data_IF_944063402523
#
_entry.id   IF_944063402523
#
_cell.length_a   1.000
_cell.length_b   1.000
_cell.length_c   1.000
_cell.angle_alpha   90.00
_cell.angle_beta   90.00
_cell.angle_gamma   90.00
#
_symmetry.space_group_name_H-M   'P 1'
#
loop_
_entity.id
_entity.type
_entity.pdbx_description
1 polymer ?
#
# COMPACT_ATOMS: atom_id res chain seq x y z
N UNK A 1 -8.22 5.86 -19.45
CA UNK A 1 -8.33 4.75 -20.68
C UNK A 1 -8.63 3.56 -19.45
N UNK A 2 -8.48 2.45 -20.02
CA UNK A 2 -8.40 1.35 -19.20
C UNK A 2 -8.01 0.68 -18.08
N UNK A 3 -6.69 1.63 -18.35
CA UNK A 3 -5.74 1.85 -16.84
C UNK A 3 -5.93 2.40 -15.97
N UNK A 4 -6.75 3.35 -16.05
CA UNK A 4 -7.03 4.64 -15.49
C UNK A 4 -7.97 4.14 -14.51
N UNK A 5 -9.28 3.63 -15.11
CA UNK A 5 -10.37 2.39 -14.22
C UNK A 5 -9.69 1.55 -12.84
N UNK A 6 -8.37 0.62 -13.80
CA UNK A 6 -8.32 -0.19 -12.84
C UNK A 6 -7.66 0.30 -11.79
N UNK A 7 -6.53 1.63 -12.02
CA UNK A 7 -5.69 2.56 -10.61
C UNK A 7 -7.06 2.74 -9.43
N UNK A 8 -7.89 3.57 -10.26
CA UNK A 8 -9.20 4.28 -9.47
C UNK A 8 -9.63 3.45 -8.59
N UNK A 9 -10.04 2.52 -9.69
CA UNK A 9 -11.11 1.10 -8.45
C UNK A 9 -10.59 -0.13 -7.72
N UNK A 10 -9.45 -0.59 -8.69
CA UNK A 10 -9.00 -1.71 -7.67
C UNK A 10 -8.19 -1.86 -7.36
N UNK A 11 -7.12 -0.68 -6.87
CA UNK A 11 -6.09 0.35 -5.71
C UNK A 11 -6.51 0.82 -4.80
N UNK A 12 -8.00 0.98 -5.00
CA UNK A 12 -8.50 1.64 -3.49
C UNK A 12 -8.18 1.05 -2.12
N UNK A 13 -8.10 -0.08 -1.77
CA UNK A 13 -7.38 -0.67 -0.31
C UNK A 13 -5.98 -0.33 -0.75
N UNK A 14 -5.16 0.15 -1.32
CA UNK A 14 -3.98 0.67 -1.44
C UNK A 14 -3.80 1.85 -1.98
N UNK A 15 -3.38 3.04 -1.28
CA UNK A 15 -4.01 4.34 -1.27
C UNK A 15 -2.73 4.82 -2.01
N UNK A 16 -1.05 4.39 -1.31
CA UNK A 16 0.38 4.30 -1.78
C UNK A 16 0.30 4.12 -3.10
N UNK A 17 0.19 2.27 -3.40
CA UNK A 17 -0.22 1.91 -4.78
C UNK A 17 -0.98 2.83 -5.38
N UNK A 18 -2.31 3.15 -5.64
CA UNK A 18 -3.19 3.84 -6.26
C UNK A 18 -2.16 5.29 -6.97
N UNK A 19 -1.93 6.41 -5.86
CA UNK A 19 -0.83 7.04 -5.96
C UNK A 19 0.48 7.29 -7.19
N UNK A 20 1.42 5.90 -6.14
CA UNK A 20 2.28 5.86 -7.40
C UNK A 20 1.89 5.29 -8.69
N UNK A 21 1.00 4.17 -9.01
CA UNK A 21 0.67 4.42 -10.48
C UNK A 21 0.42 5.27 -10.97
N UNK A 22 -0.17 6.15 -10.01
CA UNK A 22 -1.28 7.56 -11.17
C UNK A 22 0.07 8.23 -11.58
N UNK A 23 0.76 8.34 -10.84
CA UNK A 23 2.18 8.97 -11.35
C UNK A 23 2.66 8.25 -12.51
N UNK A 24 3.19 6.77 -12.23
CA UNK A 24 3.77 6.02 -13.66
C UNK A 24 2.88 6.06 -14.94
N UNK A 25 1.70 6.23 -14.75
CA UNK A 25 0.77 6.00 -15.94
C UNK A 25 0.89 7.30 -16.71
N UNK A 26 1.00 8.58 -15.71
CA UNK A 26 1.37 10.32 -16.29
C UNK A 26 2.85 9.49 -17.14
N UNK A 27 3.57 9.68 -16.80
CA UNK A 27 5.23 9.07 -16.97
C UNK A 27 5.14 8.58 -18.49
N UNK A 28 4.14 7.04 -18.55
CA UNK A 28 3.89 6.37 -19.40
C UNK A 28 3.14 6.99 -20.71
N UNK A 29 2.11 8.06 -20.16
CA UNK A 29 1.88 9.13 -21.61
C UNK A 29 2.30 9.87 -22.09
N UNK A 30 3.45 10.23 -21.55
CA UNK A 30 4.99 11.66 -21.90
C UNK A 30 5.71 10.46 -22.63
N UNK A 31 5.75 9.19 -22.40
CA UNK A 31 6.82 8.52 -22.95
C UNK A 31 6.01 7.82 -24.38
N UNK A 32 4.99 7.35 -24.06
CA UNK A 32 4.05 7.20 -25.55
C UNK A 32 4.04 8.20 -26.59
N UNK A 33 3.50 9.24 -26.07
CA UNK A 33 3.93 10.90 -26.87
C UNK A 33 4.46 10.77 -27.67
N UNK A 34 5.87 10.32 -27.13
CA UNK A 34 7.10 10.88 -28.03
C UNK A 34 7.32 9.68 -29.05
N UNK A 35 6.46 8.53 -28.68
CA UNK A 35 6.86 7.16 -29.72
C UNK A 35 5.88 7.17 -30.65
N UNK A 36 5.19 8.32 -31.07
CA UNK A 36 4.04 8.64 -32.03
C UNK A 36 4.29 7.72 -33.28
N UNK A 37 5.55 7.99 -34.08
CA UNK A 37 5.84 7.11 -35.37
C UNK A 37 5.60 5.78 -34.70
N UNK A 38 5.93 5.22 -33.92
CA UNK A 38 5.89 3.87 -33.61
C UNK A 38 4.28 3.17 -32.56
N UNK A 39 3.38 2.67 -33.54
CA UNK A 39 2.14 2.37 -32.64
C UNK A 39 2.49 1.38 -32.02
N UNK A 40 3.18 -0.09 -32.57
CA UNK A 40 3.45 -1.12 -31.88
C UNK A 40 4.47 -1.24 -30.57
N UNK A 41 4.83 -0.42 -30.68
CA UNK A 41 5.79 0.36 -28.97
C UNK A 41 5.13 1.19 -28.51
N UNK A 42 4.19 1.72 -28.52
CA UNK A 42 3.15 2.13 -27.86
C UNK A 42 2.30 1.58 -27.00
N UNK A 43 1.97 0.35 -28.01
CA UNK A 43 1.42 -0.67 -27.82
C UNK A 43 1.80 -1.26 -26.50
N UNK A 44 2.96 -2.21 -26.67
CA UNK A 44 3.63 -3.12 -25.38
C UNK A 44 4.05 -1.95 -24.31
N UNK A 45 4.58 -0.73 -24.81
CA UNK A 45 4.76 0.50 -23.33
C UNK A 45 3.33 -0.03 -22.45
N UNK A 46 2.18 0.36 -22.76
CA UNK A 46 0.73 0.44 -22.39
C UNK A 46 0.48 -1.05 -21.78
N UNK A 47 0.72 -2.11 -22.36
CA UNK A 47 0.35 -3.31 -21.94
C UNK A 47 1.08 -3.99 -20.82
N UNK A 48 2.93 -3.71 -20.87
CA UNK A 48 3.73 -3.98 -19.55
C UNK A 48 3.02 -3.14 -18.53
N UNK A 49 2.71 -2.12 -18.44
CA UNK A 49 2.38 -0.92 -17.70
C UNK A 49 1.10 -1.56 -16.86
N UNK A 50 -0.30 -2.05 -17.68
CA UNK A 50 -1.05 -2.88 -17.49
C UNK A 50 -1.14 -4.02 -16.51
N UNK A 51 0.34 -4.86 -17.30
CA UNK A 51 0.28 -6.12 -16.31
C UNK A 51 1.36 -5.68 -15.06
N UNK A 52 1.72 -4.54 -14.62
CA UNK A 52 2.39 -4.68 -13.84
C UNK A 52 1.03 -3.81 -12.92
N UNK A 53 0.31 -2.57 -13.57
CA UNK A 53 -0.68 -2.55 -12.16
C UNK A 53 -1.35 -3.83 -11.91
N UNK A 54 -1.94 -4.71 -12.47
CA UNK A 54 -2.75 -5.94 -12.52
C UNK A 54 -1.71 -6.54 -11.36
N UNK A 55 -0.55 -6.76 -11.47
CA UNK A 55 0.40 -7.47 -10.35
C UNK A 55 0.71 -6.52 -9.08
N UNK A 56 0.16 -5.25 -8.97
CA UNK A 56 0.65 -4.22 -7.89
C UNK A 56 2.23 -4.37 -7.51
N UNK A 57 2.96 -4.45 -8.57
CA UNK A 57 4.39 -4.61 -8.87
C UNK A 57 4.89 -3.06 -8.82
N UNK A 58 5.61 -2.91 -7.57
CA UNK A 58 6.26 -1.54 -7.40
C UNK A 58 7.64 -1.46 -7.28
N UNK A 59 8.36 -1.11 -8.10
CA UNK A 59 9.79 -1.28 -7.84
C UNK A 59 10.86 -1.18 -6.03
N UNK A 60 10.04 -0.04 -5.71
CA UNK A 60 10.29 0.20 -4.37
C UNK A 60 9.50 -0.48 -3.14
N UNK A 61 8.49 -1.16 -3.47
CA UNK A 61 8.00 -2.66 -2.34
C UNK A 61 8.71 -3.68 -2.34
N UNK A 62 9.30 -4.62 -1.59
CA UNK A 62 9.39 -5.62 -1.62
C UNK A 62 8.88 -6.64 -1.70
N UNK A 63 9.15 -7.74 -2.81
CA UNK A 63 8.73 -8.79 -3.57
C UNK A 63 8.21 -9.49 -2.57
N UNK A 64 8.35 -9.76 -1.00
CA UNK A 64 8.09 -10.59 0.03
C UNK A 64 6.33 -10.64 -0.16
N UNK A 65 5.90 -8.85 -0.03
CA UNK A 65 4.67 -8.63 -0.18
C UNK A 65 3.81 -9.00 -1.05
N UNK A 66 4.49 -9.43 -2.54
CA UNK A 66 3.73 -9.64 -3.49
C UNK A 66 3.00 -10.89 -3.25
N UNK A 67 2.40 -11.83 -1.95
CA UNK A 67 1.53 -13.05 -1.92
C UNK A 67 0.89 -12.50 -0.72
N UNK A 68 0.68 -10.83 -0.05
CA UNK A 68 -0.30 -10.36 0.52
C UNK A 68 -0.84 -9.33 0.17
N UNK A 69 -1.68 -8.85 -0.51
CA UNK A 69 -1.78 -7.33 -1.04
C UNK A 69 -2.32 -6.51 -0.11
N UNK A 70 -2.70 -6.62 0.92
CA UNK A 70 -3.02 -6.01 2.10
C UNK A 70 -1.92 -5.53 3.15
N UNK A 71 -0.81 -6.44 3.83
CA UNK A 71 0.31 -6.08 3.97
C UNK A 71 1.11 -5.25 3.38
N UNK A 72 0.68 -5.52 1.51
CA UNK A 72 1.42 -4.32 0.53
C UNK A 72 1.03 -3.25 1.32
N UNK A 73 -0.13 -3.02 1.48
CA UNK A 73 -0.70 -1.54 1.47
C UNK A 73 -0.13 -1.17 2.59
N UNK A 74 -0.18 -2.10 3.88
CA UNK A 74 0.79 -1.53 4.49
C UNK A 74 1.60 -1.06 4.88
N UNK A 75 2.49 -1.79 4.15
CA UNK A 75 3.85 -1.38 3.76
C UNK A 75 4.30 -0.25 2.94
N UNK A 76 3.24 0.13 1.99
CA UNK A 76 2.80 1.26 1.33
C UNK A 76 2.74 2.74 2.30
N UNK A 77 1.68 2.20 3.39
CA UNK A 77 1.15 3.48 4.48
C UNK A 77 2.39 3.92 5.34
N UNK A 78 3.51 3.21 5.88
CA UNK A 78 4.76 3.22 6.56
C UNK A 78 5.85 4.32 5.86
N UNK A 79 5.85 3.73 4.18
CA UNK A 79 6.34 4.28 3.55
C UNK A 79 5.75 5.62 3.35
N UNK A 80 4.91 6.32 3.35
CA UNK A 80 4.19 7.30 3.19
C UNK A 80 4.43 7.91 4.09
N UNK A 81 4.13 7.88 5.16
CA UNK A 81 4.27 8.91 6.74
C UNK A 81 5.45 8.47 7.03
N UNK A 82 6.61 7.83 6.95
CA UNK A 82 7.80 7.79 7.48
C UNK A 82 8.70 7.85 6.77
N UNK A 83 9.04 8.69 5.60
CA UNK A 83 9.86 9.15 4.74
C UNK A 83 10.87 8.69 5.17
N UNK A 84 11.66 9.37 6.08
CA UNK A 84 12.92 9.42 6.51
C UNK A 84 13.60 8.01 6.69
N UNK A 85 12.75 7.56 7.02
CA UNK A 85 13.13 6.03 7.48
C UNK A 85 13.64 4.98 5.99
N UNK A 86 12.63 5.52 5.10
CA UNK A 86 12.61 4.47 4.00
C UNK A 86 13.63 5.48 2.77
N UNK A 87 14.64 6.76 3.16
CA UNK A 87 15.86 7.45 2.29
C UNK A 87 16.39 7.28 1.82
N UNK A 88 17.12 5.88 2.79
CA UNK A 88 17.91 4.96 2.33
C UNK A 88 17.21 3.57 2.36
N UNK A 89 18.17 2.79 1.09
CA UNK A 89 17.46 1.19 0.92
C UNK A 89 18.65 0.60 1.62
N UNK A 90 17.95 0.64 2.97
CA UNK A 90 18.58 -0.18 3.85
C UNK A 90 18.13 -1.33 4.08
N UNK A 91 19.22 -2.61 3.78
CA UNK A 91 17.84 -4.14 3.66
C UNK A 91 17.29 -4.07 4.76
N UNK A 92 18.34 -3.75 6.47
CA UNK A 92 17.32 -4.46 7.25
C UNK A 92 16.61 -3.56 7.77
N UNK A 93 16.50 -2.51 7.26
CA UNK A 93 15.03 -1.42 7.29
C UNK A 93 13.68 -2.18 6.82
N UNK A 94 14.18 -2.14 5.65
CA UNK A 94 13.45 -3.34 4.41
C UNK A 94 12.29 -4.49 5.22
N UNK A 95 13.23 -5.42 5.58
CA UNK A 95 12.70 -6.67 6.36
C UNK A 95 12.31 -6.22 7.21
N UNK A 96 12.66 -5.33 8.39
CA UNK A 96 12.12 -4.69 9.77
C UNK A 96 10.16 -4.65 9.35
N UNK A 97 10.32 -3.40 8.46
CA UNK A 97 8.97 -2.74 8.07
C UNK A 97 8.09 -3.68 7.62
N UNK A 98 8.84 -4.55 6.38
CA UNK A 98 8.15 -5.94 5.68
C UNK A 98 7.56 -6.98 6.57
N UNK A 99 8.31 -7.10 7.88
CA UNK A 99 7.74 -8.01 8.96
C UNK A 99 6.73 -7.57 9.36
N UNK A 100 6.58 -6.31 10.07
CA UNK A 100 5.60 -5.30 10.74
C UNK A 100 4.44 -4.74 9.79
N UNK A 101 4.66 -4.77 8.25
CA UNK A 101 3.20 -4.43 7.81
C UNK A 101 2.50 -6.36 7.67
N UNK A 102 3.11 -7.34 7.77
CA UNK A 102 2.61 -8.97 7.77
C UNK A 102 2.20 -9.03 9.47
N UNK A 103 2.91 -8.33 10.42
CA UNK A 103 2.29 -8.42 11.82
C UNK A 103 1.10 -7.40 12.06
N UNK A 104 1.14 -6.47 11.05
CA UNK A 104 -0.20 -5.79 11.19
C UNK A 104 -1.44 -6.31 10.29
N UNK A 105 -1.31 -7.08 9.20
CA UNK A 105 -2.15 -8.00 8.48
C UNK A 105 -2.66 -8.87 9.56
N UNK A 106 -1.48 -9.76 10.23
CA UNK A 106 -2.27 -10.66 10.99
C UNK A 106 -3.55 -10.00 12.43
N UNK A 107 -2.91 -9.09 12.92
CA UNK A 107 -3.67 -8.13 13.96
C UNK A 107 -4.93 -8.19 13.17
N UNK A 108 -4.94 -7.81 12.27
CA UNK A 108 -6.43 -7.26 11.61
C UNK A 108 -7.14 -8.32 10.95
N UNK A 109 -6.63 -9.83 10.35
CA UNK A 109 -7.28 -10.54 9.91
C UNK A 109 -7.86 -11.38 11.66
N UNK A 110 -7.21 -11.66 12.50
CA UNK A 110 -8.06 -11.92 13.81
C UNK A 110 -8.84 -10.99 14.18
N UNK A 111 -8.90 -9.67 14.23
CA UNK A 111 -9.96 -8.74 14.56
C UNK A 111 -11.10 -9.17 13.96
N UNK A 112 -11.23 -9.24 12.48
CA UNK A 112 -12.50 -9.41 11.57
C UNK A 112 -12.70 -10.78 12.22
N UNK A 113 -12.28 -12.14 11.89
CA UNK A 113 -12.05 -12.65 12.53
C UNK A 113 -13.45 -13.15 13.86
N UNK A 114 -12.86 -12.31 15.17
CA UNK A 114 -13.25 -12.45 16.38
C UNK A 114 -14.97 -11.59 16.47
N UNK A 115 -14.27 -10.38 15.32
CA UNK A 115 -15.64 -9.18 15.33
C UNK A 115 -16.76 -9.01 14.03
N UNK A 116 -16.67 -10.29 13.66
CA UNK A 116 -17.50 -10.62 12.06
C UNK A 116 -18.79 -9.86 12.23
N UNK A 117 -19.31 -9.37 13.07
CA UNK A 117 -20.93 -9.09 13.12
C UNK A 117 -20.91 -7.74 13.43
N UNK A 118 -20.32 -7.38 13.08
CA UNK A 118 -20.10 -5.84 13.82
C UNK A 118 -18.79 -4.51 13.03
N UNK A 119 -18.92 -4.49 12.17
CA UNK A 119 -17.47 -3.69 11.54
C UNK A 119 -17.32 -2.74 12.77
N UNK A 120 -17.91 -2.11 14.05
CA UNK A 120 -17.12 -1.18 14.35
C UNK A 120 -16.45 -1.94 15.41
N UNK A 121 -16.73 -2.89 15.90
CA UNK A 121 -16.10 -3.54 16.86
C UNK A 121 -14.74 -4.23 16.15
N UNK A 122 -15.23 -4.56 14.97
CA UNK A 122 -13.68 -4.89 13.98
C UNK A 122 -12.50 -3.55 14.38
N UNK A 123 -12.93 -2.67 14.18
CA UNK A 123 -12.01 -1.17 13.82
C UNK A 123 -11.95 -0.75 15.22
N UNK A 124 -12.54 -1.05 16.59
CA UNK A 124 -12.28 -1.17 17.61
C UNK A 124 -11.19 -1.99 17.93
N UNK A 125 -11.31 -2.79 17.49
CA UNK A 125 -10.74 -3.94 17.84
C UNK A 125 -8.99 -3.51 17.47
N UNK A 126 -8.80 -3.32 15.79
CA UNK A 126 -7.42 -3.13 14.72
C UNK A 126 -7.26 -2.00 15.67
N UNK A 127 -8.06 -1.12 16.05
CA UNK A 127 -6.98 0.40 16.72
C UNK A 127 -6.53 0.09 17.95
N UNK A 128 -7.22 -0.36 19.41
CA UNK A 128 -6.62 -0.72 20.28
C UNK A 128 -5.19 -1.77 20.03
N UNK A 129 -5.02 -3.08 19.34
CA UNK A 129 -3.93 -3.53 19.18
C UNK A 129 -2.98 -2.77 17.99
N UNK A 130 -3.17 -2.50 17.11
CA UNK A 130 -2.37 -2.01 16.20
C UNK A 130 -1.26 -0.71 17.06
N UNK A 131 -2.14 -0.11 17.36
CA UNK A 131 -1.26 1.74 18.38
C UNK A 131 -0.34 1.06 19.12
N UNK A 132 -0.20 0.34 19.92
CA UNK A 132 1.26 0.02 20.68
C UNK A 132 1.60 -0.43 19.80
N UNK A 133 1.86 -1.07 18.78
CA UNK A 133 2.45 -1.73 18.17
C UNK A 133 3.34 -0.93 17.21
N UNK A 134 3.02 -0.14 16.60
CA UNK A 134 3.45 0.79 15.52
C UNK A 134 3.64 2.01 16.57
N UNK A 135 3.34 2.62 18.20
CA UNK A 135 3.63 3.46 18.56
C UNK A 135 5.37 2.70 19.06
N UNK A 136 5.74 1.60 19.47
CA UNK A 136 6.48 1.16 19.50
C UNK A 136 7.79 1.10 18.63
N UNK A 137 7.21 0.81 17.66
CA UNK A 137 8.04 0.63 16.13
C UNK A 137 8.59 2.11 15.52
N UNK A 138 7.73 3.15 15.84
CA UNK A 138 7.92 4.88 15.40
C UNK A 138 8.97 4.96 16.21
N UNK A 139 8.11 4.71 17.78
CA UNK A 139 9.42 5.68 18.60
C UNK A 139 11.08 5.27 18.77
N UNK A 140 11.72 3.98 18.10
CA UNK A 140 12.79 3.58 17.95
C UNK A 140 13.44 4.10 16.82
N UNK A 141 12.73 5.13 16.39
CA UNK A 141 13.21 6.02 14.71
C UNK A 141 12.97 7.48 15.29
N UNK A 142 12.45 7.79 16.48
CA UNK A 142 12.36 8.96 16.63
C UNK A 142 10.90 9.51 16.01
N UNK A 143 10.47 9.11 15.08
CA UNK A 143 8.80 9.37 14.63
C UNK A 143 7.87 9.13 16.21
N UNK A 144 7.17 10.65 15.77
CA UNK A 144 6.42 11.25 16.92
C UNK A 144 4.90 10.46 16.69
N UNK A 145 3.73 10.40 17.86
CA UNK A 145 2.40 10.30 17.86
C UNK A 145 1.91 10.71 16.94
N UNK A 146 1.70 12.18 16.00
CA UNK A 146 0.90 12.18 14.97
C UNK A 146 1.50 11.39 13.65
N UNK A 147 2.25 10.83 13.64
CA UNK A 147 2.82 9.90 12.40
C UNK A 147 2.44 8.61 12.69
N UNK A 148 2.20 8.30 13.77
CA UNK A 148 1.66 6.83 14.14
C UNK A 148 0.04 7.16 14.12
N UNK A 149 -0.79 8.09 14.33
CA UNK A 149 -1.92 8.04 14.20
C UNK A 149 -2.40 8.39 12.95
N UNK A 150 -1.61 9.04 12.17
CA UNK A 150 -1.99 8.61 10.55
C UNK A 150 -1.76 7.38 9.82
N UNK A 151 -0.96 6.98 10.50
CA UNK A 151 -0.71 5.35 9.72
C UNK A 151 -2.02 4.59 10.37
N UNK A 152 -2.29 4.65 12.16
CA UNK A 152 -3.18 3.75 12.47
C UNK A 152 -4.37 3.99 11.26
N UNK A 153 -5.04 5.68 11.04
CA UNK A 153 -6.13 6.31 10.74
C UNK A 153 -6.08 5.69 8.98
N UNK A 154 -5.38 5.72 8.38
CA UNK A 154 -5.17 5.05 6.86
C UNK A 154 -5.07 3.63 7.10
N UNK A 155 -4.40 2.78 7.68
CA UNK A 155 -4.96 1.30 8.10
C UNK A 155 -6.17 1.09 8.38
N UNK A 156 -7.14 2.09 8.94
CA UNK A 156 -8.43 1.94 9.33
C UNK A 156 -9.28 2.04 8.07
N UNK A 157 -8.64 3.10 6.93
CA UNK A 157 -9.53 3.19 5.88
C UNK A 157 -9.40 2.60 4.87
N UNK A 158 -8.11 1.58 4.49
CA UNK A 158 -7.79 0.67 4.18
C UNK A 158 -8.68 -0.39 4.40
N UNK A 159 -8.93 -0.79 5.37
CA UNK A 159 -9.95 -1.93 6.50
C UNK A 159 -11.35 -1.81 5.70
N UNK A 160 -11.64 -0.84 5.94
CA UNK A 160 -13.23 0.04 5.30
C UNK A 160 -13.43 -0.35 3.63
N UNK A 161 -12.32 -0.15 3.41
CA UNK A 161 -12.89 -0.24 1.62
C UNK A 161 -12.59 -1.96 1.40
N UNK A 162 -11.93 -2.82 2.75
CA UNK A 162 -11.64 -4.07 2.09
C UNK A 162 -13.11 -4.36 2.72
N UNK A 163 -13.50 -4.17 3.99
CA UNK A 163 -15.07 -4.51 4.03
C UNK A 163 -15.82 -4.29 3.58
N UNK A 164 -16.19 -3.29 2.30
CA UNK A 164 -17.35 -2.93 1.21
C UNK A 164 -17.13 -3.73 0.30
N UNK A 165 -16.49 -4.11 -0.08
CA UNK A 165 -15.42 -5.27 -1.26
C UNK A 165 -15.76 -7.11 -1.10
N UNK A 166 -15.68 -7.12 0.36
CA UNK A 166 -16.25 -8.50 0.45
C UNK A 166 -18.02 -8.50 0.98
#
# INVERSE_FOLDING_TARGET
TRVTKMIEQELRDDPYAQEAFSKLLRMAIEEAEKLFDHPLKQYLLFREFEEKVEARKLSDIPDALAVNKHAQAYYGVFKKELPEVFAVNDVQVQEKWTKQAFEVDSIIVKAVAENSLNPQDIEKAVKTNILPLLFTSCREIGAGMIQVNRIVETIIQILRVGLMKS
#
